data_IF_131333980281
#
_entry.id   IF_131333980281
#
_cell.length_a   1.000
_cell.length_b   1.000
_cell.length_c   1.000
_cell.angle_alpha   90.00
_cell.angle_beta   90.00
_cell.angle_gamma   90.00
#
_symmetry.space_group_name_H-M   'P 1'
#
loop_
_entity.id
_entity.type
_entity.pdbx_description
1 polymer ?
#
# COMPACT_ATOMS: atom_id res chain seq x y z
N UNK A 1 -2.02 18.11 36.34
CA UNK A 1 -1.48 19.09 36.01
C UNK A 1 -1.41 19.61 37.34
N UNK A 2 -0.20 20.07 38.58
CA UNK A 2 -0.44 20.14 39.81
C UNK A 2 -0.25 21.59 39.42
N UNK A 3 -1.82 21.88 39.67
CA UNK A 3 -2.05 23.54 40.25
C UNK A 3 -1.96 23.55 41.55
N UNK A 4 -0.47 23.67 42.17
CA UNK A 4 -0.79 23.90 43.88
C UNK A 4 -0.41 25.72 43.73
N UNK A 5 -1.69 26.36 44.47
CA UNK A 5 -1.35 27.35 44.69
C UNK A 5 0.09 27.92 45.29
N UNK A 6 0.97 28.80 44.76
CA UNK A 6 2.46 28.91 45.44
C UNK A 6 2.17 29.94 46.05
N UNK A 7 1.33 30.22 47.15
CA UNK A 7 1.46 31.07 48.35
C UNK A 7 2.11 31.30 49.19
N UNK A 8 3.10 31.53 49.44
CA UNK A 8 3.94 31.30 50.26
C UNK A 8 3.25 31.80 52.06
N UNK A 9 3.61 30.53 53.04
CA UNK A 9 3.59 30.36 54.01
C UNK A 9 4.47 31.76 54.57
N UNK A 10 3.81 32.40 54.73
CA UNK A 10 4.29 33.06 55.80
C UNK A 10 4.09 33.46 57.20
N UNK A 11 3.06 32.30 57.67
CA UNK A 11 2.73 32.18 59.16
C UNK A 11 3.56 31.46 59.87
N UNK A 12 3.74 30.51 59.13
CA UNK A 12 5.27 29.74 59.26
C UNK A 12 6.12 30.12 59.82
N UNK A 13 7.26 30.86 58.71
CA UNK A 13 8.17 31.88 58.92
C UNK A 13 8.21 32.76 59.52
N UNK A 14 7.22 33.44 60.45
CA UNK A 14 6.98 34.44 60.98
C UNK A 14 6.78 33.92 62.44
N UNK A 15 6.33 32.39 63.04
CA UNK A 15 6.28 31.89 64.22
C UNK A 15 7.79 31.77 64.29
N UNK A 16 8.67 31.42 63.60
CA UNK A 16 10.03 30.96 63.58
C UNK A 16 10.56 32.09 64.29
N UNK A 17 10.52 32.99 63.47
CA UNK A 17 11.40 33.92 63.53
C UNK A 17 11.11 34.77 65.11
N UNK A 18 9.93 34.47 65.52
CA UNK A 18 9.15 35.19 66.94
C UNK A 18 9.65 34.36 67.58
N UNK A 19 10.38 33.00 67.63
CA UNK A 19 11.06 32.06 68.57
C UNK A 19 12.57 32.31 68.67
N UNK A 20 13.02 33.18 68.03
CA UNK A 20 14.44 33.41 67.76
C UNK A 20 14.85 34.08 69.02
N UNK A 21 15.89 34.14 69.69
CA UNK A 21 16.71 35.26 70.60
C UNK A 21 16.76 36.56 69.72
N UNK A 22 17.25 37.54 70.73
CA UNK A 22 17.37 39.15 70.16
C UNK A 22 19.11 39.21 69.88
N UNK A 23 20.14 38.50 69.83
CA UNK A 23 21.22 38.28 69.36
C UNK A 23 20.95 37.68 67.80
N UNK A 24 19.79 36.47 67.91
CA UNK A 24 20.29 35.77 66.82
C UNK A 24 19.25 36.74 65.77
N UNK A 25 18.46 37.42 66.19
CA UNK A 25 17.38 38.02 65.34
C UNK A 25 18.34 39.45 65.00
N UNK A 26 19.32 39.86 65.88
CA UNK A 26 20.66 40.98 65.15
C UNK A 26 21.41 40.38 64.09
N UNK A 27 22.02 39.40 64.59
CA UNK A 27 22.88 38.11 63.38
C UNK A 27 21.69 38.24 61.68
N UNK A 28 20.22 37.78 61.88
CA UNK A 28 19.53 36.99 60.81
C UNK A 28 19.44 39.33 60.32
N UNK A 29 19.49 40.11 60.81
CA UNK A 29 19.46 41.16 60.27
C UNK A 29 20.53 41.63 59.45
N UNK A 30 21.98 41.72 60.37
CA UNK A 30 22.96 41.78 59.64
C UNK A 30 23.42 40.80 58.02
N UNK A 31 22.69 39.87 57.73
CA UNK A 31 23.46 39.16 57.52
C UNK A 31 22.77 37.86 56.16
N UNK A 32 22.17 38.22 55.13
CA UNK A 32 21.31 38.09 53.98
C UNK A 32 21.82 36.10 53.62
N UNK A 33 22.59 35.82 53.84
CA UNK A 33 23.08 33.93 53.73
C UNK A 33 22.36 33.52 55.58
N UNK A 34 22.03 33.95 56.44
CA UNK A 34 20.83 33.46 57.56
C UNK A 34 19.83 33.33 56.89
N UNK A 35 19.57 34.35 56.50
CA UNK A 35 17.67 34.72 55.56
C UNK A 35 17.48 33.68 54.90
N UNK A 36 18.67 33.50 54.07
CA UNK A 36 18.32 32.51 52.50
C UNK A 36 18.38 31.26 53.36
N UNK A 37 19.19 31.02 54.64
CA UNK A 37 19.28 29.34 55.14
C UNK A 37 17.76 29.56 56.15
N UNK A 38 17.31 30.33 57.19
CA UNK A 38 16.27 30.04 57.31
C UNK A 38 14.87 30.08 56.56
N UNK A 39 15.00 30.97 54.85
CA UNK A 39 14.17 30.20 53.86
C UNK A 39 13.74 28.44 53.29
N UNK A 40 15.33 28.09 53.56
CA UNK A 40 15.63 27.00 52.99
C UNK A 40 15.32 25.58 53.81
N UNK A 41 15.02 26.43 55.13
CA UNK A 41 14.62 25.17 56.31
C UNK A 41 13.34 25.47 56.75
N UNK A 42 12.49 26.40 55.82
CA UNK A 42 11.13 26.27 55.38
C UNK A 42 10.72 24.81 55.26
N UNK A 43 9.29 24.23 55.84
CA UNK A 43 8.88 23.18 55.20
C UNK A 43 8.35 23.04 53.84
N UNK A 44 7.42 24.37 53.63
CA UNK A 44 7.23 24.46 51.91
C UNK A 44 8.26 24.43 51.30
N UNK A 45 9.62 25.17 51.01
CA UNK A 45 10.69 24.61 50.57
C UNK A 45 11.55 23.26 50.48
N UNK A 46 11.11 22.74 51.33
CA UNK A 46 11.73 21.28 51.62
C UNK A 46 10.61 20.30 50.90
N UNK A 47 9.42 20.75 50.76
CA UNK A 47 8.76 19.79 49.88
C UNK A 47 8.31 19.98 48.69
N UNK A 48 8.88 21.62 47.85
CA UNK A 48 9.08 21.73 46.35
C UNK A 48 10.68 20.85 46.31
N UNK A 49 11.34 21.11 47.17
CA UNK A 49 12.99 20.92 47.27
C UNK A 49 12.71 18.94 46.53
N UNK A 50 12.21 18.44 47.95
CA UNK A 50 11.86 16.93 47.12
C UNK A 50 10.99 16.62 46.59
N UNK A 51 9.90 17.76 45.60
CA UNK A 51 8.76 17.30 44.66
C UNK A 51 10.16 17.43 42.79
N UNK A 52 10.76 18.74 43.32
CA UNK A 52 11.74 18.55 42.04
C UNK A 52 12.71 17.52 42.34
N UNK A 53 13.03 16.81 43.15
CA UNK A 53 14.09 15.82 42.93
C UNK A 53 13.00 14.40 41.94
N UNK A 54 11.80 14.63 42.59
CA UNK A 54 10.98 13.41 42.51
C UNK A 54 10.61 13.37 40.98
N UNK A 55 10.46 14.77 40.73
CA UNK A 55 10.09 14.94 39.01
C UNK A 55 11.59 14.72 38.46
N UNK A 56 12.36 15.36 38.57
CA UNK A 56 13.76 15.16 38.10
C UNK A 56 14.00 13.48 37.78
N UNK A 57 14.24 12.95 39.06
CA UNK A 57 14.40 11.61 38.77
C UNK A 57 13.47 10.78 37.45
N UNK A 58 12.09 10.83 37.83
CA UNK A 58 11.07 10.46 37.33
C UNK A 58 11.41 11.02 35.56
N UNK A 59 11.74 12.12 35.26
CA UNK A 59 12.23 12.93 34.16
C UNK A 59 13.22 12.15 33.30
N UNK A 60 14.04 11.72 34.11
CA UNK A 60 15.63 11.13 33.61
C UNK A 60 15.14 9.53 33.14
N UNK A 61 14.33 8.83 34.47
CA UNK A 61 13.76 7.66 34.18
C UNK A 61 13.56 7.16 32.73
N UNK A 62 12.74 8.28 32.80
CA UNK A 62 10.97 8.36 31.67
C UNK A 62 12.43 8.91 30.17
N UNK A 63 13.45 9.63 30.59
CA UNK A 63 14.57 9.65 29.47
C UNK A 63 15.06 8.53 28.87
N UNK A 64 16.22 7.98 30.14
CA UNK A 64 17.10 6.85 29.74
C UNK A 64 15.70 5.92 29.32
N UNK A 65 14.30 5.67 29.43
CA UNK A 65 13.62 4.81 28.66
C UNK A 65 13.43 4.76 27.37
N UNK A 66 13.11 6.40 27.24
CA UNK A 66 12.75 6.58 25.84
C UNK A 66 13.67 6.37 24.95
N UNK A 67 15.30 6.74 25.32
CA UNK A 67 16.43 6.31 24.64
C UNK A 67 16.63 5.07 24.38
N UNK A 68 16.52 4.31 25.43
CA UNK A 68 16.38 2.53 25.09
C UNK A 68 15.86 2.38 24.18
N UNK A 69 14.46 2.83 23.93
CA UNK A 69 13.48 2.78 22.83
C UNK A 69 13.90 2.57 21.27
N UNK A 70 14.40 4.16 21.39
CA UNK A 70 15.09 4.77 19.73
C UNK A 70 15.72 3.41 19.31
N UNK A 71 16.30 2.76 19.33
CA UNK A 71 17.46 1.81 18.26
C UNK A 71 16.59 0.81 17.99
N UNK A 72 15.31 0.19 19.14
CA UNK A 72 14.70 -0.75 18.77
C UNK A 72 13.56 -0.18 17.37
N UNK A 73 12.90 1.15 17.44
CA UNK A 73 11.94 1.89 16.67
C UNK A 73 13.03 2.01 15.25
N UNK A 74 14.59 2.26 15.19
CA UNK A 74 15.29 2.69 13.95
C UNK A 74 15.78 1.53 13.25
N UNK A 75 15.68 0.49 14.42
CA UNK A 75 15.93 -0.82 13.76
C UNK A 75 14.56 -1.23 13.12
N UNK A 76 13.67 -1.26 13.24
CA UNK A 76 12.18 -1.23 13.11
C UNK A 76 11.89 -0.98 11.54
N UNK A 77 12.26 0.53 11.54
CA UNK A 77 12.01 2.02 10.61
C UNK A 77 12.83 1.24 9.55
N UNK A 78 14.07 0.95 9.55
CA UNK A 78 14.97 0.43 8.38
C UNK A 78 14.63 -0.85 8.26
N UNK A 79 13.95 -1.71 8.82
CA UNK A 79 13.17 -3.12 8.29
C UNK A 79 12.05 -2.97 7.25
N UNK A 80 11.47 -2.31 7.97
CA UNK A 80 9.70 -1.34 7.13
C UNK A 80 10.80 -0.77 5.61
N UNK A 81 11.88 -0.18 5.70
CA UNK A 81 12.32 0.57 4.47
C UNK A 81 12.88 -0.08 3.53
N UNK A 82 13.53 -1.05 4.45
CA UNK A 82 13.87 -2.05 3.05
C UNK A 82 13.00 -3.57 2.36
N UNK A 83 11.66 -3.31 3.23
CA UNK A 83 10.41 -4.17 2.80
C UNK A 83 9.93 -3.23 1.70
N UNK A 84 9.45 -1.46 1.94
CA UNK A 84 8.97 -1.21 1.35
C UNK A 84 9.48 -1.32 -0.50
N UNK A 85 11.26 -0.97 -0.49
CA UNK A 85 12.28 -0.75 -1.29
C UNK A 85 11.87 -2.34 -2.26
N UNK A 86 11.83 -3.30 -1.47
CA UNK A 86 11.70 -4.44 -1.84
C UNK A 86 10.43 -4.85 -2.76
N UNK A 87 9.42 -4.62 -1.91
CA UNK A 87 8.17 -4.38 -2.81
C UNK A 87 7.99 -3.51 -3.75
N UNK A 88 8.61 -2.46 -3.81
CA UNK A 88 8.64 -1.46 -4.97
C UNK A 88 9.54 -2.27 -6.13
N UNK A 89 10.79 -2.75 -5.91
CA UNK A 89 11.37 -3.36 -7.15
C UNK A 89 10.32 -4.37 -7.58
N UNK A 90 10.08 -4.92 -7.04
CA UNK A 90 8.98 -6.17 -7.33
C UNK A 90 7.74 -5.97 -8.23
N UNK A 91 6.81 -4.57 -7.46
CA UNK A 91 6.03 -3.99 -8.24
C UNK A 91 6.53 -3.38 -9.74
N UNK A 92 7.37 -3.14 -9.63
CA UNK A 92 8.39 -2.19 -11.15
C UNK A 92 8.54 -3.31 -12.26
N UNK A 93 9.16 -4.56 -11.67
CA UNK A 93 9.06 -5.66 -12.33
C UNK A 93 7.95 -6.44 -12.85
N UNK A 94 6.75 -6.55 -12.14
CA UNK A 94 5.81 -6.83 -12.73
C UNK A 94 4.55 -5.85 -13.31
N UNK A 95 4.93 -4.81 -13.29
CA UNK A 95 4.33 -3.62 -14.35
C UNK A 95 5.11 -3.37 -15.52
N UNK A 96 6.39 -4.03 -15.52
CA UNK A 96 7.64 -3.38 -16.81
C UNK A 96 6.71 -4.95 -17.59
N UNK A 97 6.81 -6.23 -17.02
CA UNK A 97 6.30 -7.63 -17.57
C UNK A 97 4.67 -7.39 -18.00
N UNK A 98 4.25 -6.51 -17.31
CA UNK A 98 2.58 -6.20 -17.45
C UNK A 98 2.34 -5.71 -19.16
N UNK A 99 3.43 -4.83 -18.90
CA UNK A 99 3.56 -3.81 -20.30
C UNK A 99 4.15 -4.68 -21.43
N UNK A 100 5.41 -5.18 -21.00
CA UNK A 100 5.76 -6.42 -22.18
C UNK A 100 4.65 -7.40 -22.77
N UNK A 101 3.90 -8.09 -22.06
CA UNK A 101 3.07 -8.99 -22.30
C UNK A 101 1.45 -7.58 -23.37
N UNK A 102 1.48 -6.45 -22.77
CA UNK A 102 0.21 -6.08 -23.39
C UNK A 102 0.69 -5.38 -24.88
N UNK A 103 2.11 -5.21 -24.92
CA UNK A 103 3.05 -4.79 -25.97
C UNK A 103 2.58 -5.94 -27.48
N UNK A 104 3.02 -7.68 -26.69
CA UNK A 104 2.74 -8.20 -27.40
C UNK A 104 1.31 -8.81 -27.96
N UNK A 105 0.34 -8.80 -26.68
CA UNK A 105 -0.91 -9.00 -26.89
C UNK A 105 -1.49 -7.95 -27.63
N UNK A 106 -1.26 -6.85 -27.76
CA UNK A 106 -1.94 -5.65 -28.53
C UNK A 106 -1.59 -5.25 -29.68
N UNK A 107 -0.63 -6.46 -30.30
CA UNK A 107 -0.55 -6.48 -32.03
C UNK A 107 -1.50 -7.68 -32.37
N UNK A 108 -2.27 -8.53 -31.66
CA UNK A 108 -2.49 -10.05 -31.76
C UNK A 108 -3.67 -9.65 -30.87
N UNK A 109 -4.76 -8.95 -30.45
CA UNK A 109 -6.42 -9.13 -29.84
C UNK A 109 -6.70 -10.10 -30.54
N UNK A 110 -7.32 -11.32 -29.79
CA UNK A 110 -8.24 -12.21 -29.87
C UNK A 110 -9.39 -11.80 -31.52
N UNK A 111 -9.82 -10.63 -30.94
CA UNK A 111 -11.10 -9.97 -31.86
C UNK A 111 -10.35 -9.51 -32.86
N UNK A 112 -9.32 -9.21 -32.99
CA UNK A 112 -8.51 -8.50 -34.42
C UNK A 112 -7.69 -9.84 -35.36
N UNK A 113 -7.35 -10.89 -34.43
CA UNK A 113 -7.24 -12.02 -34.92
C UNK A 113 -8.40 -12.60 -36.23
N UNK A 114 -9.34 -12.81 -35.25
CA UNK A 114 -11.04 -13.25 -36.01
C UNK A 114 -11.43 -12.39 -36.88
N UNK A 115 -11.38 -11.16 -36.75
CA UNK A 115 -11.76 -10.33 -38.05
C UNK A 115 -11.05 -10.34 -39.32
N UNK A 116 -9.43 -10.78 -39.03
CA UNK A 116 -7.97 -10.99 -39.85
C UNK A 116 -8.68 -12.10 -40.44
N UNK A 117 -8.75 -13.57 -40.06
CA UNK A 117 -9.50 -14.67 -40.16
C UNK A 117 -10.74 -14.97 -41.32
N UNK A 118 -11.54 -13.85 -40.87
CA UNK A 118 -12.84 -13.50 -41.73
C UNK A 118 -12.92 -13.18 -42.71
N UNK A 119 -12.05 -11.72 -42.78
CA UNK A 119 -11.68 -11.00 -43.88
C UNK A 119 -11.19 -12.38 -45.11
N UNK A 120 -9.95 -12.78 -44.72
CA UNK A 120 -9.55 -13.61 -45.29
C UNK A 120 -10.29 -15.02 -45.76
N UNK A 121 -11.13 -15.31 -45.03
CA UNK A 121 -12.22 -16.40 -45.76
C UNK A 121 -13.18 -15.78 -46.85
N UNK A 122 -13.57 -14.42 -46.05
CA UNK A 122 -14.50 -13.45 -47.06
C UNK A 122 -14.02 -13.73 -48.41
N UNK A 123 -13.10 -13.48 -48.30
CA UNK A 123 -11.82 -13.07 -49.78
C UNK A 123 -11.93 -13.63 -50.63
N UNK A 124 -11.41 -15.34 -49.90
CA UNK A 124 -11.59 -16.76 -50.64
C UNK A 124 -12.74 -17.17 -51.40
N UNK A 125 -14.08 -16.47 -50.52
CA UNK A 125 -15.46 -16.70 -51.07
C UNK A 125 -15.39 -16.01 -52.45
N UNK A 126 -15.20 -15.10 -52.27
CA UNK A 126 -15.60 -13.53 -53.26
C UNK A 126 -14.64 -14.97 -54.48
N UNK A 127 -13.50 -14.61 -54.22
CA UNK A 127 -12.41 -15.11 -55.04
C UNK A 127 -13.36 -16.20 -56.21
N UNK A 128 -13.62 -17.55 -55.63
CA UNK A 128 -14.49 -18.45 -55.81
C UNK A 128 -16.08 -18.17 -56.50
N UNK A 129 -16.42 -17.46 -56.11
CA UNK A 129 -17.85 -16.49 -56.53
C UNK A 129 -17.67 -16.16 -57.90
N UNK A 130 -16.94 -15.20 -58.19
CA UNK A 130 -15.67 -14.65 -59.29
C UNK A 130 -15.71 -16.05 -59.94
N UNK A 131 -15.22 -16.69 -60.13
CA UNK A 131 -14.51 -17.56 -60.91
C UNK A 131 -15.81 -18.75 -61.48
N UNK A 132 -16.37 -18.79 -60.89
CA UNK A 132 -17.70 -19.56 -60.94
C UNK A 132 -18.77 -18.69 -61.60
N UNK A 133 -18.95 -17.25 -61.82
CA UNK A 133 -19.48 -16.12 -62.49
C UNK A 133 -19.14 -16.22 -63.98
N UNK A 134 -17.91 -15.73 -64.07
CA UNK A 134 -17.06 -16.09 -65.60
C UNK A 134 -17.40 -17.46 -66.16
N UNK A 135 -17.77 -18.61 -65.72
CA UNK A 135 -18.06 -20.10 -66.40
C UNK A 135 -19.23 -19.58 -66.85
N UNK A 136 -20.13 -19.27 -65.50
CA UNK A 136 -21.86 -19.00 -65.78
C UNK A 136 -21.54 -18.21 -67.02
N UNK A 137 -20.96 -16.88 -67.40
CA UNK A 137 -20.57 -15.84 -68.74
C UNK A 137 -20.46 -16.59 -69.75
N UNK A 138 -19.40 -17.84 -70.00
CA UNK A 138 -18.44 -18.02 -70.83
C UNK A 138 -17.16 -17.62 -71.13
N UNK A 139 -17.11 -17.35 -70.07
CA UNK A 139 -15.45 -15.97 -70.31
C UNK A 139 -14.38 -17.37 -70.05
N UNK A 140 -14.78 -18.20 -69.53
CA UNK A 140 -13.96 -19.37 -69.32
C UNK A 140 -14.24 -20.38 -69.63
N UNK A 141 -13.41 -21.62 -70.50
CA UNK A 141 -13.51 -23.09 -71.06
C UNK A 141 -13.88 -23.79 -69.74
N UNK A 142 -14.49 -24.79 -69.96
CA UNK A 142 -14.84 -26.28 -68.80
C UNK A 142 -13.03 -26.21 -67.99
N UNK A 143 -12.54 -26.58 -68.88
CA UNK A 143 -10.62 -27.21 -68.96
C UNK A 143 -10.23 -25.94 -67.35
N UNK A 144 -10.00 -24.39 -68.05
CA UNK A 144 -9.66 -23.94 -67.21
C UNK A 144 -10.35 -23.53 -65.97
N UNK A 145 -11.37 -23.46 -65.98
CA UNK A 145 -12.86 -23.59 -64.67
C UNK A 145 -12.10 -24.80 -64.07
N UNK A 146 -12.22 -26.27 -64.54
CA UNK A 146 -11.67 -26.80 -63.35
C UNK A 146 -10.47 -26.61 -63.06
N UNK A 147 -9.10 -26.63 -63.54
CA UNK A 147 -7.39 -25.89 -62.80
C UNK A 147 -7.75 -24.73 -62.43
N UNK A 148 -8.23 -23.95 -62.34
CA UNK A 148 -8.31 -22.72 -61.37
C UNK A 148 -9.28 -23.06 -59.64
N UNK A 149 -10.62 -23.67 -60.11
CA UNK A 149 -11.67 -24.21 -58.83
C UNK A 149 -10.63 -24.99 -58.17
N UNK A 150 -10.08 -26.26 -58.83
CA UNK A 150 -8.93 -27.27 -58.11
C UNK A 150 -7.95 -26.47 -57.25
N UNK A 151 -7.35 -25.42 -57.78
CA UNK A 151 -5.97 -24.49 -57.14
C UNK A 151 -6.50 -23.94 -55.93
N UNK A 152 -7.76 -23.29 -55.82
CA UNK A 152 -8.42 -22.54 -55.14
C UNK A 152 -9.92 -23.12 -54.54
N UNK A 153 -10.12 -23.93 -53.75
CA UNK A 153 -10.90 -24.46 -53.38
C UNK A 153 -11.37 -24.25 -52.51
N UNK A 154 -13.21 -23.49 -52.78
CA UNK A 154 -13.56 -22.77 -51.48
C UNK A 154 -13.28 -23.53 -50.19
N UNK A 155 -12.75 -22.92 -49.38
CA UNK A 155 -11.97 -23.10 -47.78
C UNK A 155 -13.43 -23.31 -46.73
N UNK A 156 -14.18 -23.02 -47.20
CA UNK A 156 -15.61 -23.19 -46.41
C UNK A 156 -15.76 -24.78 -46.58
N UNK A 157 -15.29 -25.56 -47.00
CA UNK A 157 -15.48 -26.93 -46.87
C UNK A 157 -14.67 -27.84 -45.78
N UNK A 158 -13.41 -27.19 -45.13
CA UNK A 158 -13.09 -27.55 -43.93
C UNK A 158 -13.34 -27.49 -42.70
N UNK A 159 -14.51 -26.26 -42.70
CA UNK A 159 -15.06 -25.88 -41.40
C UNK A 159 -16.45 -25.54 -41.39
N UNK A 160 -17.13 -26.60 -41.55
CA UNK A 160 -18.41 -26.30 -41.04
C UNK A 160 -18.35 -26.57 -39.64
N UNK A 161 -19.33 -25.88 -39.00
CA UNK A 161 -20.73 -25.60 -38.71
C UNK A 161 -20.83 -24.28 -38.40
N UNK A 162 -20.59 -22.78 -39.64
CA UNK A 162 -20.92 -21.83 -38.81
C UNK A 162 -21.12 -20.86 -40.39
N UNK A 163 -21.42 -21.42 -41.78
CA UNK A 163 -21.68 -20.52 -42.86
C UNK A 163 -23.61 -19.50 -42.43
N UNK A 164 -23.38 -19.36 -40.84
CA UNK A 164 -24.62 -18.46 -40.63
C UNK A 164 -24.08 -17.60 -39.09
N UNK A 165 -23.27 -16.94 -39.54
CA UNK A 165 -22.95 -15.61 -39.06
C UNK A 165 -23.32 -14.65 -39.78
N UNK A 166 -24.76 -14.26 -39.66
CA UNK A 166 -26.11 -13.59 -40.22
C UNK A 166 -26.18 -12.82 -38.85
N UNK A 167 -26.03 -11.76 -38.11
CA UNK A 167 -26.45 -11.20 -37.12
C UNK A 167 -27.85 -10.54 -37.45
N UNK A 168 -29.04 -11.87 -37.22
CA UNK A 168 -30.31 -11.55 -37.20
C UNK A 168 -30.79 -11.23 -35.33
N UNK A 169 -30.64 -10.38 -34.70
CA UNK A 169 -31.59 -10.22 -33.60
C UNK A 169 -30.55 -10.64 -32.70
N UNK A 170 -31.37 -10.18 -31.13
CA UNK A 170 -31.15 -10.07 -29.85
C UNK A 170 -30.91 -11.64 -29.10
N UNK A 171 -30.36 -12.39 -29.81
CA UNK A 171 -30.37 -13.43 -28.70
C UNK A 171 -28.73 -14.58 -28.70
N UNK A 172 -27.92 -13.88 -27.89
CA UNK A 172 -26.99 -13.78 -27.20
C UNK A 172 -26.71 -14.92 -26.09
N UNK A 173 -27.47 -16.59 -26.61
CA UNK A 173 -27.42 -17.49 -25.97
C UNK A 173 -25.70 -18.19 -26.12
N UNK A 174 -25.15 -17.42 -24.77
CA UNK A 174 -23.97 -18.18 -23.63
C UNK A 174 -23.24 -19.61 -24.25
N UNK A 175 -22.01 -18.92 -25.14
CA UNK A 175 -20.52 -20.00 -24.66
C UNK A 175 -20.01 -19.41 -23.40
N UNK A 176 -19.86 -19.80 -22.79
CA UNK A 176 -19.01 -19.17 -21.44
C UNK A 176 -17.64 -20.07 -21.54
N UNK A 177 -16.55 -19.39 -21.66
CA UNK A 177 -15.57 -20.26 -20.95
C UNK A 177 -14.44 -19.89 -21.95
N UNK A 178 -13.47 -18.60 -21.87
CA UNK A 178 -11.92 -19.00 -21.29
C UNK A 178 -11.78 -17.06 -20.99
N UNK A 179 -12.45 -16.38 -19.98
CA UNK A 179 -11.66 -15.25 -19.70
C UNK A 179 -10.40 -15.79 -18.69
N UNK A 180 -9.43 -15.68 -19.26
CA UNK A 180 -8.19 -15.91 -18.43
C UNK A 180 -8.40 -14.07 -17.49
N UNK A 181 -9.18 -14.07 -16.86
CA UNK A 181 -9.57 -12.90 -15.64
C UNK A 181 -8.38 -13.31 -14.95
N UNK A 182 -6.98 -12.52 -15.30
CA UNK A 182 -6.13 -12.71 -14.33
C UNK A 182 -6.47 -11.17 -13.12
N UNK A 183 -7.08 -11.96 -12.21
CA UNK A 183 -7.96 -11.38 -11.02
C UNK A 183 -6.38 -10.64 -10.59
N UNK A 184 -6.40 -9.98 -9.99
CA UNK A 184 -5.44 -9.08 -9.48
C UNK A 184 -5.36 -10.11 -7.79
N UNK A 185 -4.57 -10.70 -8.00
CA UNK A 185 -4.16 -11.91 -6.41
C UNK A 185 -4.63 -11.10 -4.84
N UNK A 186 -5.45 -10.60 -4.89
CA UNK A 186 -6.37 -10.32 -3.47
C UNK A 186 -5.76 -11.31 -2.34
N UNK A 187 -5.31 -12.45 -2.85
CA UNK A 187 -4.89 -13.82 -1.59
C UNK A 187 -3.70 -13.38 -0.69
N UNK A 188 -2.98 -12.65 -1.69
CA UNK A 188 -1.35 -12.24 -1.56
C UNK A 188 -1.68 -11.71 0.04
N UNK A 189 -2.58 -10.49 0.10
CA UNK A 189 -2.90 -9.41 0.89
C UNK A 189 -3.65 -9.71 2.30
N UNK A 190 -4.07 -11.07 2.30
CA UNK A 190 -4.70 -12.23 3.53
C UNK A 190 -3.66 -13.06 4.07
N UNK A 191 -2.80 -13.73 3.22
CA UNK A 191 -1.95 -13.79 3.87
C UNK A 191 -0.92 -13.67 4.77
N UNK A 192 -0.13 -12.51 4.11
CA UNK A 192 0.72 -11.32 4.87
C UNK A 192 -0.27 -10.88 6.30
N UNK A 193 -1.29 -10.65 5.93
CA UNK A 193 -2.35 -9.89 7.03
C UNK A 193 -2.32 -10.64 8.49
N UNK A 194 -2.47 -12.24 8.03
CA UNK A 194 -2.59 -12.93 9.09
C UNK A 194 -0.88 -13.60 9.76
N UNK A 195 0.18 -13.25 8.71
CA UNK A 195 1.30 -13.62 9.38
C UNK A 195 1.15 -12.26 10.57
N UNK A 196 1.15 -11.34 9.91
CA UNK A 196 1.54 -10.35 11.23
C UNK A 196 0.76 -10.13 12.39
N UNK A 197 -0.65 -10.54 12.22
CA UNK A 197 -1.46 -10.81 13.20
C UNK A 197 -1.14 -11.74 14.43
N UNK A 198 -0.48 -12.88 13.54
CA UNK A 198 0.01 -14.04 14.54
C UNK A 198 1.57 -13.89 14.99
N UNK A 199 1.81 -13.08 14.44
CA UNK A 199 3.56 -12.88 15.10
C UNK A 199 3.41 -11.68 16.24
N UNK A 200 2.15 -10.84 15.74
CA UNK A 200 1.99 -10.18 16.79
C UNK A 200 1.16 -10.78 18.63
N UNK A 201 0.64 -11.64 18.53
CA UNK A 201 0.22 -12.57 19.23
C UNK A 201 1.22 -13.63 20.32
N UNK A 202 2.05 -13.52 19.87
CA UNK A 202 3.29 -14.33 20.02
C UNK A 202 4.43 -13.17 21.41
N UNK A 203 3.78 -11.83 21.01
CA UNK A 203 5.00 -11.09 21.76
C UNK A 203 4.37 -10.73 23.17
N UNK A 204 3.04 -10.89 22.72
CA UNK A 204 2.42 -10.36 23.77
C UNK A 204 1.97 -11.52 25.37
N UNK A 205 2.85 -12.78 25.24
CA UNK A 205 2.89 -13.88 26.37
C UNK A 205 4.06 -13.96 26.84
#
# INVERSE_FOLDING_TARGET
MIKRSLEPDYEAVISRIRSMSDDDLKDLINNDDKVDELVKLCEQCKDLETEKDMIMAKNKSLAEYNLSKSPELESGKAKLKEICESVQTVRDSVEEKQSELKNHSGNLNSDTVLALLQAAAAESEEESEKIAEKFYQKEIEIEDFLEQFHKRPPRCRLSTPTCRTQPQGPYLTRLHRFHTRSEPSTCLTSQLRNEMVNKNLSLST
#
